data_IF_232985723633
#
_entry.id   IF_232985723633
#
_cell.length_a   1.000
_cell.length_b   1.000
_cell.length_c   1.000
_cell.angle_alpha   90.00
_cell.angle_beta   90.00
_cell.angle_gamma   90.00
#
_symmetry.space_group_name_H-M   'P 1'
#
loop_
_entity.id
_entity.type
_entity.pdbx_description
1 polymer ?
#
# COMPACT_ATOMS: atom_id res chain seq x y z
N UNK A 1 -29.95 -27.24 -31.88
CA UNK A 1 -28.97 -26.26 -31.99
C UNK A 1 -30.41 -25.24 -31.48
N UNK A 2 -30.04 -25.10 -30.02
CA UNK A 2 -30.62 -24.26 -29.29
C UNK A 2 -29.87 -22.57 -29.81
N UNK A 3 -31.51 -21.80 -30.13
CA UNK A 3 -31.22 -21.06 -30.84
C UNK A 3 -30.24 -19.52 -29.75
N UNK A 4 -29.70 -18.71 -30.10
CA UNK A 4 -28.76 -17.29 -29.43
C UNK A 4 -29.80 -16.83 -28.57
N UNK A 5 -31.38 -16.65 -29.28
CA UNK A 5 -32.41 -16.55 -28.08
C UNK A 5 -32.60 -17.31 -26.92
N UNK A 6 -32.73 -18.56 -27.12
CA UNK A 6 -33.23 -19.69 -26.19
C UNK A 6 -31.86 -19.23 -24.79
N UNK A 7 -30.92 -19.35 -25.29
CA UNK A 7 -29.66 -18.94 -23.92
C UNK A 7 -29.71 -17.89 -24.10
N UNK A 8 -29.83 -16.65 -24.27
CA UNK A 8 -30.34 -15.51 -23.35
C UNK A 8 -31.43 -15.55 -22.60
N UNK A 9 -32.56 -16.48 -22.99
CA UNK A 9 -33.75 -16.23 -22.09
C UNK A 9 -33.37 -16.84 -21.07
N UNK A 10 -32.80 -17.74 -21.16
CA UNK A 10 -32.53 -18.75 -19.84
C UNK A 10 -31.58 -18.23 -18.67
N UNK A 11 -30.53 -17.29 -19.79
CA UNK A 11 -29.61 -16.62 -18.53
C UNK A 11 -30.67 -15.31 -18.07
N UNK A 12 -31.41 -14.70 -18.49
CA UNK A 12 -32.19 -13.32 -18.02
C UNK A 12 -33.15 -14.16 -16.99
N UNK A 13 -33.91 -15.63 -16.97
CA UNK A 13 -34.92 -16.21 -16.55
C UNK A 13 -33.70 -16.51 -15.02
N UNK A 14 -32.37 -16.45 -15.19
CA UNK A 14 -31.71 -16.86 -14.11
C UNK A 14 -31.17 -15.47 -12.85
N UNK A 15 -31.31 -14.16 -13.52
CA UNK A 15 -31.46 -12.87 -12.72
C UNK A 15 -31.72 -12.93 -11.81
N UNK A 16 -31.40 -12.42 -10.65
CA UNK A 16 -32.53 -11.73 -9.49
C UNK A 16 -32.91 -10.49 -9.84
N UNK A 17 -34.08 -9.93 -10.37
CA UNK A 17 -34.60 -8.96 -10.34
C UNK A 17 -35.70 -8.69 -10.91
N UNK A 18 -36.46 -7.54 -10.75
CA UNK A 18 -37.84 -7.18 -10.38
C UNK A 18 -38.62 -8.03 -11.95
N UNK A 19 -37.80 -7.82 -13.09
CA UNK A 19 -38.34 -9.07 -13.89
C UNK A 19 -38.65 -10.49 -13.90
N UNK A 20 -37.96 -10.82 -12.54
CA UNK A 20 -38.09 -12.13 -12.39
C UNK A 20 -38.41 -12.63 -11.10
N UNK A 21 -38.82 -12.04 -10.34
CA UNK A 21 -39.38 -11.60 -9.17
C UNK A 21 -41.09 -12.01 -9.14
N UNK A 22 -41.96 -11.96 -9.93
CA UNK A 22 -43.27 -12.16 -10.27
C UNK A 22 -44.38 -11.34 -9.39
N UNK A 23 -44.15 -9.83 -9.78
CA UNK A 23 -45.00 -9.05 -9.41
C UNK A 23 -46.40 -8.41 -9.97
N UNK A 24 -47.21 -8.68 -9.37
CA UNK A 24 -48.54 -8.60 -9.98
C UNK A 24 -49.23 -7.09 -10.26
N UNK A 25 -49.75 -6.78 -11.47
CA UNK A 25 -49.97 -5.26 -11.98
C UNK A 25 -50.93 -4.37 -11.44
N UNK A 26 -51.37 -4.64 -10.13
CA UNK A 26 -51.86 -3.88 -8.79
C UNK A 26 -51.36 -3.09 -8.33
N UNK A 27 -50.19 -3.10 -7.84
CA UNK A 27 -49.11 -1.89 -7.14
C UNK A 27 -48.28 -1.41 -8.14
N UNK A 28 -48.95 -1.29 -9.41
CA UNK A 28 -47.77 -0.25 -10.09
C UNK A 28 -47.70 1.28 -9.83
N UNK A 29 -49.21 1.75 -9.92
CA UNK A 29 -49.41 2.95 -10.38
C UNK A 29 -48.87 3.63 -8.92
N UNK A 30 -49.55 2.68 -7.71
CA UNK A 30 -48.77 3.59 -6.28
C UNK A 30 -47.40 3.57 -6.11
N UNK A 31 -46.89 2.84 -6.31
CA UNK A 31 -45.03 2.51 -6.72
C UNK A 31 -44.94 3.43 -7.60
N UNK A 32 -45.21 3.78 -8.68
CA UNK A 32 -44.70 4.89 -9.26
C UNK A 32 -45.14 6.04 -8.82
N UNK A 33 -46.30 6.57 -8.68
CA UNK A 33 -46.22 8.17 -7.68
C UNK A 33 -44.92 7.93 -6.51
N UNK A 34 -44.78 6.85 -5.57
CA UNK A 34 -43.88 7.06 -4.52
C UNK A 34 -42.37 7.28 -5.23
N UNK A 35 -42.00 6.58 -6.54
CA UNK A 35 -40.97 6.56 -7.33
C UNK A 35 -40.34 7.85 -7.58
N UNK A 36 -41.69 8.59 -8.37
CA UNK A 36 -41.55 9.24 -8.35
C UNK A 36 -40.97 10.69 -7.54
N UNK A 37 -41.80 10.64 -6.42
CA UNK A 37 -41.48 11.63 -5.34
C UNK A 37 -40.22 11.20 -4.54
N UNK A 38 -39.95 9.97 -4.89
CA UNK A 38 -38.77 9.60 -3.97
C UNK A 38 -37.27 10.15 -5.48
N UNK A 39 -37.90 10.08 -6.35
CA UNK A 39 -36.25 11.03 -7.12
C UNK A 39 -36.77 12.45 -7.06
N UNK A 40 -37.84 13.07 -7.31
CA UNK A 40 -37.91 14.31 -7.41
C UNK A 40 -37.63 15.26 -6.09
N UNK A 41 -37.42 14.06 -4.41
CA UNK A 41 -36.92 14.84 -2.87
C UNK A 41 -35.69 14.44 -2.70
N UNK A 42 -34.87 13.39 -4.00
CA UNK A 42 -33.79 13.50 -3.63
C UNK A 42 -32.75 14.14 -3.24
N UNK A 43 -31.91 14.47 -2.47
CA UNK A 43 -30.89 15.25 -3.03
C UNK A 43 -29.46 14.69 -3.30
N UNK A 44 -28.62 15.43 -4.33
CA UNK A 44 -27.41 14.88 -5.25
C UNK A 44 -26.61 13.47 -4.53
N UNK A 45 -26.86 13.28 -3.41
CA UNK A 45 -26.33 12.00 -2.47
C UNK A 45 -26.57 10.72 -1.75
N UNK A 46 -28.10 10.92 -2.13
CA UNK A 46 -29.11 9.53 -1.74
C UNK A 46 -28.93 8.25 -2.38
N UNK A 47 -28.43 7.40 -1.83
CA UNK A 47 -27.95 6.20 -2.03
C UNK A 47 -28.57 5.25 -2.63
N UNK A 48 -29.95 5.78 -3.03
CA UNK A 48 -31.05 4.96 -3.50
C UNK A 48 -31.85 5.29 -4.49
N UNK A 49 -31.24 6.41 -5.11
CA UNK A 49 -31.68 6.57 -6.33
C UNK A 49 -31.92 5.71 -7.30
N UNK A 50 -30.19 5.49 -7.52
CA UNK A 50 -29.82 4.47 -8.68
C UNK A 50 -31.26 2.90 -8.47
N UNK A 51 -31.36 2.75 -7.32
CA UNK A 51 -32.39 1.74 -7.66
C UNK A 51 -33.66 2.54 -7.49
N UNK A 52 -33.84 3.50 -7.15
CA UNK A 52 -35.57 3.87 -7.60
C UNK A 52 -35.56 4.33 -8.59
N UNK A 53 -34.63 4.43 -10.17
CA UNK A 53 -34.47 4.48 -11.32
C UNK A 53 -34.59 3.29 -12.26
N UNK A 54 -33.89 1.96 -11.53
CA UNK A 54 -34.26 1.28 -12.03
C UNK A 54 -35.68 0.09 -11.64
N UNK A 55 -36.10 0.37 -10.70
CA UNK A 55 -37.75 0.15 -10.32
C UNK A 55 -38.61 0.88 -10.85
N UNK A 56 -38.60 2.21 -11.50
CA UNK A 56 -39.41 3.24 -12.44
C UNK A 56 -39.35 2.64 -13.50
N UNK A 57 -37.86 2.56 -14.42
CA UNK A 57 -37.62 1.57 -15.27
C UNK A 57 -38.32 0.34 -15.71
N UNK A 58 -38.48 -0.65 -14.32
CA UNK A 58 -39.65 -1.57 -14.53
C UNK A 58 -41.03 -1.32 -14.58
N UNK A 59 -41.18 -0.30 -13.92
CA UNK A 59 -42.83 0.02 -13.95
C UNK A 59 -43.33 0.42 -15.59
N UNK A 60 -42.06 0.97 -16.28
CA UNK A 60 -42.62 1.73 -17.61
C UNK A 60 -42.82 0.59 -18.51
N UNK A 61 -41.49 -0.32 -17.78
CA UNK A 61 -41.66 -0.87 -19.10
C UNK A 61 -42.83 -2.26 -19.49
N UNK A 62 -43.65 -2.34 -17.84
CA UNK A 62 -44.73 -3.42 -17.57
C UNK A 62 -45.42 -2.51 -18.01
N UNK A 63 -45.68 -1.51 -18.59
CA UNK A 63 -46.97 -0.61 -19.00
C UNK A 63 -46.56 -0.61 -20.67
N UNK A 64 -45.52 -1.00 -21.17
CA UNK A 64 -45.59 -0.87 -22.70
C UNK A 64 -44.59 0.01 -23.37
N UNK A 65 -43.89 1.06 -22.05
CA UNK A 65 -43.25 2.60 -22.42
C UNK A 65 -41.84 2.38 -22.48
N UNK A 66 -41.17 1.23 -23.49
CA UNK A 66 -39.93 0.51 -24.22
C UNK A 66 -39.31 1.68 -24.15
N UNK A 67 -38.93 2.39 -25.00
CA UNK A 67 -37.93 3.74 -24.66
C UNK A 67 -37.67 4.26 -23.36
N UNK A 68 -38.40 4.71 -22.67
CA UNK A 68 -38.44 5.99 -21.36
C UNK A 68 -38.09 4.32 -20.29
N UNK A 69 -38.63 3.32 -20.36
CA UNK A 69 -37.64 2.26 -19.24
C UNK A 69 -36.59 2.45 -19.53
N UNK A 70 -35.89 2.39 -21.04
CA UNK A 70 -34.54 2.23 -21.24
C UNK A 70 -33.84 3.51 -20.91
N UNK A 71 -34.42 4.62 -20.77
CA UNK A 71 -33.85 5.99 -20.07
C UNK A 71 -33.46 6.06 -18.98
N UNK A 72 -34.20 5.23 -17.94
CA UNK A 72 -34.70 5.28 -16.53
C UNK A 72 -33.17 3.90 -16.41
N UNK A 73 -33.48 3.04 -16.79
CA UNK A 73 -32.37 1.82 -16.59
C UNK A 73 -30.79 2.64 -17.18
N UNK A 74 -30.61 3.30 -17.89
CA UNK A 74 -29.44 4.30 -18.37
C UNK A 74 -28.85 5.52 -17.32
N UNK A 75 -29.80 5.91 -16.71
CA UNK A 75 -30.10 6.84 -15.48
C UNK A 75 -29.70 6.01 -14.05
N UNK A 76 -30.92 4.79 -13.82
CA UNK A 76 -29.81 4.40 -12.82
C UNK A 76 -28.97 3.80 -12.97
N UNK A 77 -28.27 3.08 -14.27
CA UNK A 77 -26.84 2.75 -13.97
C UNK A 77 -25.39 3.77 -13.86
N UNK A 78 -26.09 5.18 -14.50
CA UNK A 78 -24.94 6.07 -14.27
C UNK A 78 -24.81 6.50 -12.96
N UNK A 79 -26.11 6.88 -11.63
CA UNK A 79 -25.94 6.97 -10.59
C UNK A 79 -25.13 5.93 -9.78
N UNK A 80 -25.46 4.33 -10.09
CA UNK A 80 -25.19 3.24 -9.31
C UNK A 80 -23.50 3.66 -9.70
N UNK A 81 -23.61 4.22 -10.94
CA UNK A 81 -21.76 4.23 -11.11
C UNK A 81 -21.04 5.13 -10.34
N UNK A 82 -21.54 6.66 -10.77
CA UNK A 82 -21.26 7.76 -9.85
C UNK A 82 -21.22 7.32 -8.19
N UNK A 83 -21.76 6.61 -7.28
CA UNK A 83 -21.62 6.08 -6.27
C UNK A 83 -20.71 5.11 -5.66
N UNK A 84 -20.20 3.86 -7.07
CA UNK A 84 -19.46 3.55 -6.99
C UNK A 84 -18.55 4.21 -6.77
N UNK A 85 -18.06 4.53 -7.74
CA UNK A 85 -16.93 5.19 -8.31
C UNK A 85 -16.32 6.53 -7.66
N UNK A 86 -17.04 7.21 -6.57
CA UNK A 86 -16.89 7.64 -5.60
C UNK A 86 -16.75 6.95 -4.28
N UNK A 87 -17.24 5.93 -4.16
CA UNK A 87 -16.98 5.13 -2.65
C UNK A 87 -15.50 4.40 -3.28
N UNK A 88 -15.14 3.83 -4.22
CA UNK A 88 -13.93 3.65 -4.57
C UNK A 88 -12.95 4.95 -4.29
N UNK A 89 -13.07 5.83 -4.84
CA UNK A 89 -12.08 7.09 -4.69
C UNK A 89 -11.82 7.67 -3.35
N UNK A 90 -13.07 7.30 -2.77
CA UNK A 90 -12.99 7.71 -1.05
C UNK A 90 -12.34 6.25 -0.67
N UNK A 91 -12.41 5.28 -0.86
CA UNK A 91 -11.68 4.51 -0.13
C UNK A 91 -10.07 4.63 -0.71
N UNK A 92 -9.44 5.12 -1.71
CA UNK A 92 -7.77 5.68 -2.17
C UNK A 92 -7.83 6.72 -1.43
N UNK A 93 -8.60 8.01 -0.86
CA UNK A 93 -8.06 9.46 -0.41
C UNK A 93 -8.46 8.98 1.12
N UNK A 94 -9.59 8.44 1.82
CA UNK A 94 -9.19 8.31 3.49
C UNK A 94 -7.71 7.69 3.97
N UNK A 95 -7.16 6.03 4.08
CA UNK A 95 -5.80 5.88 4.40
C UNK A 95 -5.99 4.66 3.85
N UNK A 96 -4.60 4.10 4.39
CA UNK A 96 -3.73 2.87 3.70
C UNK A 96 -4.72 1.69 4.16
N UNK A 97 -5.57 1.40 5.29
CA UNK A 97 -6.29 0.27 5.45
C UNK A 97 -7.53 0.19 4.17
N UNK A 98 -7.82 1.10 3.53
CA UNK A 98 -8.68 1.27 2.71
C UNK A 98 -8.10 0.82 0.88
N UNK A 99 -6.72 0.63 0.99
CA UNK A 99 -5.92 0.78 -0.11
C UNK A 99 -6.14 -0.80 -0.98
N UNK A 100 -6.62 -1.69 -0.15
CA UNK A 100 -6.98 -3.17 -0.22
C UNK A 100 -8.50 -3.14 -1.14
N UNK A 101 -9.79 -2.58 0.05
CA UNK A 101 -10.92 -2.40 -0.38
C UNK A 101 -11.21 -1.53 -2.03
N UNK A 102 -10.47 -0.67 -2.22
CA UNK A 102 -10.48 0.29 -3.34
C UNK A 102 -9.94 -0.41 -4.60
N UNK A 103 -8.57 -1.18 -4.36
CA UNK A 103 -8.02 -1.97 -5.27
C UNK A 103 -9.33 -3.12 -5.80
N UNK A 104 -10.13 -3.78 -4.64
CA UNK A 104 -11.12 -4.75 -4.84
C UNK A 104 -12.15 -4.26 -5.75
N UNK A 105 -12.68 -3.05 -5.69
CA UNK A 105 -13.85 -1.86 -5.83
C UNK A 105 -13.39 -1.81 -7.35
N UNK A 106 -12.34 -0.95 -7.60
CA UNK A 106 -12.06 -1.18 -8.79
C UNK A 106 -11.49 -2.70 -9.86
N UNK A 107 -11.43 -3.78 -9.13
CA UNK A 107 -11.02 -4.63 -9.84
C UNK A 107 -12.82 -5.34 -10.39
N UNK A 108 -13.78 -4.91 -9.69
CA UNK A 108 -15.07 -5.35 -10.13
C UNK A 108 -15.73 -3.93 -11.33
N UNK A 109 -15.45 -3.14 -11.09
CA UNK A 109 -15.62 -1.92 -11.69
C UNK A 109 -14.96 -2.36 -12.95
N UNK A 110 -13.74 -3.00 -13.02
CA UNK A 110 -13.21 -3.05 -14.56
C UNK A 110 -13.85 -4.47 -14.61
N UNK A 111 -14.05 -5.64 -14.60
CA UNK A 111 -15.05 -6.70 -14.91
C UNK A 111 -16.02 -6.28 -15.70
N UNK A 112 -16.92 -4.80 -15.09
CA UNK A 112 -18.38 -4.22 -16.28
C UNK A 112 -17.70 -3.69 -17.16
N UNK A 113 -16.51 -2.41 -17.46
CA UNK A 113 -16.03 -1.73 -18.40
C UNK A 113 -14.66 -1.91 -17.84
N UNK A 114 -13.67 -2.63 -18.97
CA UNK A 114 -12.55 -2.75 -18.92
C UNK A 114 -11.69 -1.77 -19.31
N UNK A 115 -12.14 -0.90 -20.37
CA UNK A 115 -11.39 0.08 -20.73
C UNK A 115 -11.95 1.42 -20.39
N UNK A 116 -13.03 1.57 -19.07
CA UNK A 116 -13.07 2.75 -18.74
C UNK A 116 -11.91 3.45 -18.07
N UNK A 117 -11.46 4.68 -18.51
CA UNK A 117 -10.07 5.35 -18.01
C UNK A 117 -10.27 5.35 -16.65
N UNK A 118 -11.17 6.06 -16.12
CA UNK A 118 -10.93 6.56 -14.49
C UNK A 118 -10.75 5.02 -13.45
N UNK A 119 -11.43 4.21 -13.80
CA UNK A 119 -11.37 3.11 -13.26
C UNK A 119 -9.83 2.46 -13.80
N UNK A 120 -9.04 1.79 -14.52
CA UNK A 120 -7.57 1.70 -14.66
C UNK A 120 -7.02 2.76 -14.22
N UNK A 121 -7.24 4.13 -13.80
CA UNK A 121 -6.64 4.61 -13.37
C UNK A 121 -6.92 4.67 -11.44
N UNK A 122 -7.54 4.60 -10.91
CA UNK A 122 -8.44 4.13 -9.44
C UNK A 122 -7.13 2.68 -9.54
N UNK A 123 -7.34 2.01 -10.24
CA UNK A 123 -6.93 0.64 -9.67
C UNK A 123 -5.24 0.38 -10.16
N UNK A 124 -4.79 1.27 -11.07
CA UNK A 124 -3.58 1.60 -10.67
C UNK A 124 -2.82 1.90 -10.13
N UNK A 125 -3.30 3.13 -9.35
CA UNK A 125 -2.72 4.15 -8.04
C UNK A 125 -3.31 2.47 -6.96
N UNK A 126 -3.99 1.89 -6.39
CA UNK A 126 -4.85 1.06 -5.45
C UNK A 126 -3.21 0.07 -5.62
N UNK A 127 -3.35 -0.63 -6.51
CA UNK A 127 -1.96 -1.73 -7.22
C UNK A 127 -0.83 -0.92 -7.02
N UNK A 128 -0.40 -0.39 -7.26
CA UNK A 128 0.73 1.04 -6.84
C UNK A 128 1.06 1.02 -5.78
N UNK A 129 0.05 1.85 -4.48
CA UNK A 129 -0.04 1.24 -3.40
C UNK A 129 -0.37 -0.04 -2.44
N UNK A 130 -0.70 -1.00 -3.02
CA UNK A 130 -0.43 -2.08 -2.19
C UNK A 130 0.57 -2.83 -2.63
N UNK A 131 0.93 -2.88 -3.69
CA UNK A 131 2.10 -3.81 -4.07
C UNK A 131 3.28 -3.73 -2.94
N UNK A 132 3.55 -4.68 -2.58
CA UNK A 132 4.78 -5.17 -1.35
C UNK A 132 5.58 -5.90 -1.94
N UNK A 133 5.55 -6.78 -3.27
CA UNK A 133 6.43 -7.48 -3.99
C UNK A 133 7.04 -7.00 -4.63
N UNK A 134 8.76 -7.48 -4.77
CA UNK A 134 9.44 -6.55 -6.00
C UNK A 134 9.97 -8.15 -6.71
N UNK A 135 9.11 -9.22 -7.42
CA UNK A 135 9.25 -10.22 -8.12
C UNK A 135 9.98 -9.65 -9.42
N UNK A 136 9.64 -8.91 -10.53
CA UNK A 136 9.89 -8.67 -11.68
C UNK A 136 8.92 -6.90 -12.37
N UNK A 137 10.02 -6.27 -12.48
CA UNK A 137 8.95 -5.37 -13.47
C UNK A 137 7.94 -5.17 -13.80
N UNK A 138 8.41 -6.53 -14.68
CA UNK A 138 6.85 -6.96 -16.38
C UNK A 138 6.13 -7.86 -15.32
N UNK A 139 6.39 -8.61 -14.26
CA UNK A 139 5.24 -9.72 -13.28
C UNK A 139 4.42 -8.71 -12.60
N UNK A 140 5.04 -7.31 -12.43
CA UNK A 140 4.07 -6.18 -11.06
C UNK A 140 2.96 -6.19 -11.83
N UNK A 141 2.05 -6.71 -11.33
CA UNK A 141 0.59 -6.02 -11.59
C UNK A 141 0.27 -4.50 -11.74
N UNK A 142 0.94 -3.73 -11.17
CA UNK A 142 0.99 -2.22 -11.09
C UNK A 142 1.45 -1.87 -11.94
N UNK A 143 2.82 -2.13 -12.65
CA UNK A 143 3.24 -1.69 -13.52
C UNK A 143 2.78 -1.89 -14.85
N UNK A 144 1.90 -2.87 -14.95
CA UNK A 144 1.02 -3.64 -16.01
C UNK A 144 0.11 -2.79 -16.13
N UNK A 145 -1.06 -2.57 -15.23
CA UNK A 145 -1.63 -1.56 -14.88
C UNK A 145 -1.74 -0.15 -15.44
N UNK A 146 -0.40 0.20 -14.70
CA UNK A 146 0.15 1.85 -15.31
C UNK A 146 0.40 1.89 -16.69
N UNK A 147 0.86 0.84 -17.23
CA UNK A 147 1.38 0.40 -18.60
C UNK A 147 -0.02 0.64 -19.68
N UNK A 148 -1.04 0.01 -18.93
CA UNK A 148 -2.34 -0.19 -19.61
C UNK A 148 -3.02 1.21 -19.19
N UNK A 149 -3.14 1.75 -18.43
CA UNK A 149 -3.26 3.27 -18.28
C UNK A 149 -2.83 3.90 -19.47
N UNK A 150 -1.37 4.21 -19.56
CA UNK A 150 -1.08 4.74 -20.51
C UNK A 150 -1.23 3.99 -22.08
N UNK A 151 -1.46 3.24 -22.09
CA UNK A 151 -1.89 3.41 -23.22
C UNK A 151 -3.78 3.77 -23.68
N UNK A 152 -4.37 3.89 -22.99
CA UNK A 152 -5.30 4.52 -23.28
C UNK A 152 -5.04 5.84 -23.27
N UNK A 153 -5.01 6.44 -21.95
CA UNK A 153 -4.46 7.73 -21.91
C UNK A 153 -3.14 8.41 -22.17
N UNK A 154 -2.25 8.56 -23.35
CA UNK A 154 -0.49 8.56 -23.28
C UNK A 154 -0.20 9.55 -23.15
N UNK A 155 -0.63 10.64 -22.09
CA UNK A 155 -0.49 12.31 -21.63
C UNK A 155 -1.12 11.79 -20.18
N UNK A 156 -1.10 11.14 -19.46
CA UNK A 156 -1.26 11.08 -18.03
C UNK A 156 -0.12 10.98 -17.37
N UNK A 157 0.48 12.50 -17.20
CA UNK A 157 1.53 12.61 -16.30
C UNK A 157 1.83 11.89 -15.01
N UNK A 158 0.48 12.15 -14.08
CA UNK A 158 0.80 11.25 -13.06
C UNK A 158 1.10 9.76 -12.70
N UNK A 159 0.58 8.60 -14.17
CA UNK A 159 1.02 7.77 -14.17
C UNK A 159 2.34 7.68 -15.10
N UNK A 160 2.78 8.39 -15.39
CA UNK A 160 4.12 8.41 -16.04
C UNK A 160 5.17 8.53 -14.75
N UNK A 161 4.74 9.38 -13.87
CA UNK A 161 5.41 9.55 -12.75
C UNK A 161 5.50 8.47 -12.07
N UNK A 162 4.12 7.43 -11.48
CA UNK A 162 4.13 6.26 -10.92
C UNK A 162 5.21 5.43 -11.73
N UNK A 163 4.98 5.04 -12.76
CA UNK A 163 5.65 3.73 -13.84
C UNK A 163 7.13 4.14 -13.47
N UNK A 164 7.75 5.26 -13.95
CA UNK A 164 9.23 5.90 -13.53
C UNK A 164 9.49 5.46 -12.03
N UNK A 165 8.49 6.17 -10.85
CA UNK A 165 8.76 5.64 -9.33
C UNK A 165 9.46 4.02 -9.68
N UNK A 166 8.13 2.96 -10.74
CA UNK A 166 8.38 1.52 -10.61
C UNK A 166 9.65 1.23 -11.27
N UNK A 167 9.93 2.14 -12.18
CA UNK A 167 11.56 1.90 -12.81
C UNK A 167 12.52 1.94 -11.66
N UNK A 168 12.21 3.06 -11.18
CA UNK A 168 13.10 3.22 -10.56
C UNK A 168 13.92 2.15 -8.86
N UNK A 169 12.81 1.91 -8.82
CA UNK A 169 13.06 0.22 -7.78
C UNK A 169 13.44 -0.66 -8.21
N UNK A 170 13.96 -1.10 -9.62
CA UNK A 170 14.92 -1.96 -10.00
C UNK A 170 15.63 -1.14 -10.55
N UNK A 171 15.83 0.10 -10.11
CA UNK A 171 17.53 0.54 -11.05
C UNK A 171 17.06 1.00 -12.32
N UNK A 172 16.62 0.58 -13.03
CA UNK A 172 16.24 1.16 -14.29
C UNK A 172 16.04 2.61 -14.55
N UNK A 173 17.06 3.61 -14.24
CA UNK A 173 17.03 5.15 -14.15
C UNK A 173 16.63 5.97 -15.04
N UNK A 174 17.16 4.99 -16.45
CA UNK A 174 17.27 5.86 -17.77
C UNK A 174 15.80 5.98 -18.12
N UNK A 175 14.96 4.67 -18.45
CA UNK A 175 13.58 4.83 -18.71
C UNK A 175 13.01 5.35 -17.80
N UNK A 176 13.32 5.29 -16.45
CA UNK A 176 12.43 6.20 -15.38
C UNK A 176 12.75 7.94 -15.59
N UNK A 177 13.83 8.41 -15.76
CA UNK A 177 14.45 9.70 -16.08
C UNK A 177 13.16 10.12 -17.28
N UNK A 178 13.15 9.34 -17.95
CA UNK A 178 12.27 9.73 -20.01
C UNK A 178 10.67 9.87 -19.95
N UNK A 179 10.60 8.90 -18.40
CA UNK A 179 8.87 9.11 -18.23
C UNK A 179 8.65 9.99 -17.23
N UNK A 180 9.56 10.92 -16.14
CA UNK A 180 9.24 11.68 -15.50
C UNK A 180 9.84 13.08 -16.06
N UNK A 181 10.52 13.45 -16.88
CA UNK A 181 11.01 14.27 -18.03
C UNK A 181 9.46 14.63 -18.47
N UNK A 182 9.10 13.30 -19.42
CA UNK A 182 8.02 13.85 -20.23
C UNK A 182 6.69 14.51 -19.43
N UNK A 183 6.78 13.68 -18.04
CA UNK A 183 5.94 13.92 -17.54
C UNK A 183 5.27 15.41 -16.82
N UNK A 184 6.88 16.19 -16.51
CA UNK A 184 7.09 17.24 -15.90
C UNK A 184 7.30 18.59 -17.26
N UNK A 185 7.11 18.05 -18.43
CA UNK A 185 6.62 18.77 -19.53
C UNK A 185 4.92 18.75 -19.59
N UNK A 186 4.95 17.86 -19.79
CA UNK A 186 2.83 17.97 -19.73
C UNK A 186 2.41 18.94 -18.98
N UNK A 187 2.72 18.60 -17.36
CA UNK A 187 1.93 19.17 -16.15
C UNK A 187 3.84 19.80 -15.76
N UNK A 188 4.02 20.96 -15.87
CA UNK A 188 4.77 21.83 -15.03
C UNK A 188 4.25 21.84 -13.24
N UNK A 189 4.84 21.74 -12.67
CA UNK A 189 4.72 22.82 -11.26
C UNK A 189 3.14 22.11 -10.33
N UNK A 190 2.72 20.70 -10.65
CA UNK A 190 1.68 20.21 -10.05
C UNK A 190 2.20 19.56 -8.54
N UNK A 191 1.80 20.24 -7.70
CA UNK A 191 2.07 19.82 -6.12
C UNK A 191 1.97 18.75 -5.74
N UNK A 192 1.30 17.80 -6.00
CA UNK A 192 1.01 16.13 -6.11
C UNK A 192 2.04 15.38 -6.68
N UNK A 193 2.19 15.90 -7.45
CA UNK A 193 3.20 15.48 -8.93
C UNK A 193 4.69 15.36 -8.35
N UNK A 194 5.25 16.80 -8.42
CA UNK A 194 6.53 17.33 -7.33
C UNK A 194 7.09 16.54 -6.48
N UNK A 195 6.32 16.14 -5.61
CA UNK A 195 6.66 15.16 -4.37
C UNK A 195 6.96 13.81 -4.82
N UNK A 196 6.94 13.32 -5.74
CA UNK A 196 6.88 11.94 -6.17
C UNK A 196 8.11 12.13 -7.41
N UNK A 197 8.27 12.92 -7.87
CA UNK A 197 9.60 13.38 -8.72
C UNK A 197 10.55 13.56 -7.83
N UNK A 198 10.56 14.73 -7.14
CA UNK A 198 11.63 14.67 -5.79
C UNK A 198 11.87 13.40 -4.74
N UNK A 199 10.84 12.37 -4.83
CA UNK A 199 11.38 11.03 -4.70
C UNK A 199 12.38 10.12 -5.60
N UNK A 200 11.78 10.18 -6.64
CA UNK A 200 12.49 9.51 -8.06
C UNK A 200 14.03 10.23 -7.80
N UNK A 201 14.47 11.72 -7.85
CA UNK A 201 15.64 11.95 -7.95
C UNK A 201 16.40 11.60 -6.72
N UNK A 202 15.50 11.56 -5.57
CA UNK A 202 16.34 10.78 -4.05
C UNK A 202 16.65 9.28 -4.31
N UNK A 203 16.07 8.18 -5.18
CA UNK A 203 16.34 7.05 -5.20
C UNK A 203 17.28 7.08 -6.32
N UNK A 204 17.55 8.11 -7.53
CA UNK A 204 18.62 8.25 -8.57
C UNK A 204 19.95 8.37 -7.80
N UNK A 205 19.63 9.40 -6.55
CA UNK A 205 20.94 9.66 -5.75
C UNK A 205 20.99 10.74 -6.09
N UNK A 206 20.51 12.27 -7.06
CA UNK A 206 20.27 13.26 -6.93
C UNK A 206 19.94 14.14 -5.98
N UNK A 207 20.47 14.20 -5.06
CA UNK A 207 19.94 14.75 -3.60
C UNK A 207 19.67 16.24 -3.90
N UNK A 208 20.51 17.20 -4.48
CA UNK A 208 20.02 18.59 -4.84
C UNK A 208 18.95 18.90 -5.30
N UNK A 209 18.69 17.85 -6.55
CA UNK A 209 17.36 18.68 -7.35
C UNK A 209 16.08 18.33 -6.42
N UNK A 210 16.50 16.73 -5.37
CA UNK A 210 15.34 16.51 -4.34
C UNK A 210 14.88 17.37 -3.79
N UNK A 211 16.10 18.37 -3.09
CA UNK A 211 15.91 19.10 -1.93
C UNK A 211 15.36 20.67 -2.59
N UNK A 212 16.04 20.75 -3.88
CA UNK A 212 15.29 22.06 -4.38
C UNK A 212 13.96 21.81 -4.29
N UNK A 213 13.79 21.10 -5.55
CA UNK A 213 11.79 20.48 -5.31
C UNK A 213 11.20 20.95 -4.31
N UNK A 214 11.47 20.52 -3.22
CA UNK A 214 10.52 19.76 -2.11
C UNK A 214 10.57 21.42 -1.18
N UNK A 215 11.31 22.00 -1.33
CA UNK A 215 11.91 23.15 -0.70
C UNK A 215 10.56 23.95 -1.41
N UNK A 216 11.17 24.28 -3.06
CA UNK A 216 10.13 24.92 -3.95
C UNK A 216 8.29 24.29 -3.74
N UNK A 217 8.18 22.81 -3.20
CA UNK A 217 7.16 22.77 -3.36
C UNK A 217 6.63 23.29 -1.45
N UNK A 218 7.80 23.19 -0.26
CA UNK A 218 7.08 23.65 0.72
C UNK A 218 6.54 24.87 0.87
N UNK A 219 7.40 25.78 -0.06
CA UNK A 219 6.78 27.35 -0.49
C UNK A 219 5.66 27.68 -0.31
N UNK A 220 4.79 26.47 -0.68
CA UNK A 220 3.24 26.75 -1.64
C UNK A 220 2.48 25.94 -0.71
N UNK A 221 3.17 25.00 0.58
CA UNK A 221 2.22 24.02 1.04
C UNK A 221 3.00 23.54 1.87
N UNK A 222 3.33 25.06 3.29
CA UNK A 222 3.88 25.01 4.04
C UNK A 222 3.66 24.11 5.44
N UNK A 223 2.56 23.52 5.34
CA UNK A 223 1.72 22.61 6.22
C UNK A 223 1.43 21.03 5.42
N UNK A 224 2.46 20.52 4.63
CA UNK A 224 2.23 19.57 4.04
C UNK A 224 3.40 18.54 4.80
N UNK A 225 3.04 17.41 5.74
CA UNK A 225 3.83 16.76 6.92
C UNK A 225 4.47 15.77 6.00
N UNK A 226 3.86 15.17 5.12
CA UNK A 226 4.39 14.52 3.63
C UNK A 226 5.97 15.11 3.50
N UNK A 227 5.40 16.47 3.12
CA UNK A 227 6.74 17.25 2.07
C UNK A 227 7.73 17.39 3.19
N UNK A 228 7.76 17.58 4.52
CA UNK A 228 8.57 17.78 5.45
C UNK A 228 9.27 16.27 5.74
N UNK A 229 8.35 15.10 5.53
CA UNK A 229 9.31 13.86 5.70
C UNK A 229 10.07 13.51 4.95
N UNK A 230 9.28 13.77 3.47
CA UNK A 230 10.90 13.83 2.73
C UNK A 230 11.60 14.49 2.31
N UNK A 231 11.76 15.64 2.90
CA UNK A 231 12.95 16.63 3.07
C UNK A 231 13.68 15.90 4.08
N UNK A 232 13.36 15.19 5.29
CA UNK A 232 14.24 14.76 6.54
C UNK A 232 14.41 13.62 5.66
N UNK A 233 13.99 12.40 4.58
CA UNK A 233 15.11 11.43 4.23
C UNK A 233 16.01 12.02 3.27
N UNK A 234 15.79 13.10 2.77
CA UNK A 234 16.96 13.31 1.78
C UNK A 234 17.79 14.16 2.50
N UNK A 235 17.80 14.41 3.43
CA UNK A 235 18.56 14.84 4.27
C UNK A 235 19.54 13.89 5.44
N UNK A 236 18.81 12.70 5.29
CA UNK A 236 19.18 10.97 5.96
C UNK A 236 20.27 10.91 4.37
N UNK A 237 19.85 10.85 3.66
CA UNK A 237 20.19 10.35 2.16
C UNK A 237 21.44 11.06 2.29
N UNK A 238 21.82 12.34 2.19
CA UNK A 238 22.54 13.24 2.04
C UNK A 238 23.60 13.02 3.40
N UNK A 239 23.45 12.67 4.00
CA UNK A 239 24.16 12.99 5.41
C UNK A 239 25.32 10.72 4.97
N UNK A 240 24.00 9.86 4.52
CA UNK A 240 25.23 8.91 4.43
C UNK A 240 25.89 9.04 3.09
N UNK A 241 25.60 9.65 2.23
CA UNK A 241 26.44 9.76 1.41
C UNK A 241 27.44 10.95 1.63
N UNK A 242 27.48 11.58 2.25
CA UNK A 242 28.77 12.43 2.78
C UNK A 242 29.79 11.74 3.04
N UNK A 243 29.62 10.34 3.77
CA UNK A 243 30.75 9.52 4.19
C UNK A 243 30.85 9.59 5.61
N UNK A 244 30.46 11.01 5.61
CA UNK A 244 30.63 11.76 7.39
C UNK A 244 29.57 10.93 8.34
N UNK A 245 30.20 10.57 9.47
CA UNK A 245 29.21 9.75 10.20
C UNK A 245 28.74 10.89 11.86
N UNK A 246 30.24 11.37 11.64
CA UNK A 246 30.63 12.80 12.39
C UNK A 246 30.87 13.94 12.27
N UNK A 247 30.88 15.27 12.97
CA UNK A 247 31.18 16.35 12.67
C UNK A 247 29.82 17.63 12.14
N UNK A 248 30.52 18.67 11.94
CA UNK A 248 29.47 19.81 12.40
C UNK A 248 28.37 20.07 11.07
N UNK A 249 28.75 19.30 10.20
CA UNK A 249 27.46 19.60 8.79
C UNK A 249 27.00 18.23 9.03
N UNK A 250 27.33 16.66 9.36
CA UNK A 250 26.42 15.86 9.83
C UNK A 250 25.31 15.82 10.71
N UNK A 251 25.86 16.98 11.91
CA UNK A 251 25.28 17.52 12.97
C UNK A 251 24.04 18.31 12.47
N UNK A 252 24.48 19.38 11.59
CA UNK A 252 23.44 19.99 10.98
C UNK A 252 22.28 19.41 9.76
N UNK A 253 22.65 18.65 9.30
CA UNK A 253 21.72 17.45 8.73
C UNK A 253 20.93 16.66 9.70
N UNK A 254 21.69 16.11 10.98
CA UNK A 254 20.75 15.63 11.66
C UNK A 254 19.74 16.57 12.72
N UNK A 255 20.03 17.80 13.25
CA UNK A 255 19.29 18.75 13.26
C UNK A 255 18.41 18.93 11.98
N UNK A 256 18.37 19.47 11.12
CA UNK A 256 17.61 19.60 9.76
C UNK A 256 16.50 18.15 9.95
N UNK A 257 17.06 17.40 10.10
CA UNK A 257 15.91 16.15 9.89
C UNK A 257 15.31 16.10 11.12
N UNK A 258 15.33 16.26 12.26
CA UNK A 258 14.74 16.18 13.35
C UNK A 258 13.84 17.25 13.08
N UNK A 259 14.16 18.64 13.28
CA UNK A 259 13.00 19.68 13.01
C UNK A 259 11.94 19.38 12.05
N UNK A 260 12.19 18.94 10.73
CA UNK A 260 11.16 18.49 9.79
C UNK A 260 10.21 17.38 10.01
N UNK A 261 10.97 16.45 11.12
CA UNK A 261 10.25 15.11 11.40
C UNK A 261 9.12 15.72 12.64
N UNK A 262 9.67 16.57 13.60
CA UNK A 262 8.57 16.94 14.58
C UNK A 262 7.80 18.14 13.96
N UNK A 263 7.98 18.87 12.97
CA UNK A 263 6.93 19.51 11.99
C UNK A 263 5.59 18.32 11.61
N UNK A 264 6.53 17.60 11.14
CA UNK A 264 5.52 16.30 10.37
C UNK A 264 4.44 16.04 11.52
N UNK A 265 5.48 15.31 12.36
CA UNK A 265 4.16 14.81 13.69
C UNK A 265 3.37 15.86 14.55
N UNK A 266 4.17 16.96 14.12
CA UNK A 266 3.32 18.06 14.50
C UNK A 266 1.82 18.38 13.80
N UNK A 267 2.09 18.17 12.59
CA UNK A 267 1.00 18.57 11.63
C UNK A 267 -0.08 16.94 11.59
N UNK A 268 0.58 15.58 11.68
CA UNK A 268 -0.19 14.85 11.66
C UNK A 268 0.51 13.55 12.96
N UNK A 269 0.18 13.68 13.94
CA UNK A 269 0.61 12.86 15.00
C UNK A 269 0.59 11.47 14.94
N UNK A 270 -0.48 11.07 14.03
CA UNK A 270 -0.35 9.63 13.46
C UNK A 270 0.22 9.19 12.62
N UNK A 271 1.98 10.07 12.49
CA UNK A 271 2.38 9.87 11.27
C UNK A 271 3.94 8.95 11.58
N UNK A 272 3.25 7.16 11.44
CA UNK A 272 4.45 6.13 12.13
C UNK A 272 5.57 6.21 11.49
N UNK A 273 5.41 6.59 10.45
CA UNK A 273 6.97 6.99 9.31
C UNK A 273 7.87 7.85 10.03
N UNK A 274 7.17 9.12 10.24
CA UNK A 274 8.24 9.94 10.95
C UNK A 274 8.32 9.52 12.11
N UNK A 275 7.33 9.37 13.15
CA UNK A 275 7.75 8.95 14.27
C UNK A 275 8.32 8.34 14.74
N UNK A 276 9.11 6.98 13.73
CA UNK A 276 9.69 5.91 13.61
C UNK A 276 11.13 6.44 13.29
N UNK A 277 11.13 7.37 12.59
CA UNK A 277 12.67 7.74 12.07
C UNK A 277 12.65 9.26 12.94
N UNK A 278 11.87 9.36 13.66
CA UNK A 278 12.23 10.66 15.15
C UNK A 278 12.78 10.09 15.98
N UNK A 279 12.33 8.24 16.42
CA UNK A 279 12.97 8.17 17.55
C UNK A 279 14.42 7.51 17.14
N UNK A 280 14.51 7.08 15.80
CA UNK A 280 15.69 7.24 15.12
C UNK A 280 17.04 8.14 15.33
N UNK A 281 16.55 9.47 14.98
CA UNK A 281 17.42 10.57 15.10
C UNK A 281 17.85 10.95 16.56
N UNK A 282 16.67 10.21 17.55
CA UNK A 282 17.07 10.60 18.66
C UNK A 282 18.36 9.62 19.32
N UNK A 283 18.08 8.45 18.82
CA UNK A 283 18.97 7.77 19.23
C UNK A 283 20.45 7.97 18.56
N UNK A 284 20.54 8.55 17.27
CA UNK A 284 21.84 8.98 16.60
C UNK A 284 22.55 9.95 17.49
N UNK A 285 21.26 10.71 18.17
CA UNK A 285 21.89 11.91 19.41
C UNK A 285 22.33 11.34 20.43
N UNK A 286 22.37 10.20 20.68
CA UNK A 286 22.62 9.03 21.58
C UNK A 286 21.74 9.67 22.71
N UNK A 287 20.31 10.35 22.66
CA UNK A 287 19.32 10.63 23.78
C UNK A 287 18.37 9.24 23.73
N UNK A 288 19.41 8.12 24.02
CA UNK A 288 18.41 6.98 24.08
C UNK A 288 16.66 6.79 25.20
N UNK A 289 16.82 7.84 26.02
CA UNK A 289 15.46 7.76 26.94
C UNK A 289 14.38 8.40 26.10
N UNK A 290 14.90 9.41 24.99
CA UNK A 290 13.51 10.20 24.53
C UNK A 290 13.64 8.97 23.11
N UNK A 291 14.58 8.56 22.54
CA UNK A 291 14.47 7.56 21.46
C UNK A 291 13.26 6.46 22.06
N UNK A 292 13.55 5.36 23.15
CA UNK A 292 13.02 4.32 23.81
C UNK A 292 11.02 5.23 23.51
N UNK A 293 11.42 6.26 24.49
CA UNK A 293 9.61 6.93 24.97
C UNK A 293 9.40 6.95 22.82
N UNK A 294 9.46 7.69 22.14
CA UNK A 294 8.95 7.88 20.99
C UNK A 294 8.73 6.62 20.11
N UNK A 295 9.61 6.01 20.61
CA UNK A 295 9.37 3.86 19.94
C UNK A 295 8.20 3.86 20.44
N UNK A 296 7.92 3.58 21.72
CA UNK A 296 6.72 2.79 22.76
C UNK A 296 5.74 3.41 22.52
N UNK A 297 5.61 4.97 21.89
CA UNK A 297 4.36 5.81 21.55
C UNK A 297 3.97 5.76 20.31
N UNK A 298 5.46 5.63 19.18
CA UNK A 298 5.27 5.13 17.82
C UNK A 298 4.27 3.52 17.63
N UNK A 299 4.65 2.56 18.43
CA UNK A 299 4.09 1.04 18.70
C UNK A 299 2.42 1.55 19.24
N UNK A 300 2.27 2.23 20.20
CA UNK A 300 0.92 2.52 20.62
C UNK A 300 -0.09 2.66 19.53
N UNK A 301 0.22 4.27 18.42
CA UNK A 301 -0.16 4.71 17.80
C UNK A 301 -0.31 3.34 16.40
N UNK A 302 0.55 2.79 16.02
CA UNK A 302 1.29 1.71 14.95
C UNK A 302 -0.29 0.88 15.24
N UNK A 303 0.17 0.39 16.43
CA UNK A 303 -1.27 -0.91 16.75
C UNK A 303 -2.40 -0.26 16.97
N UNK A 304 -3.04 0.37 17.68
CA UNK A 304 -3.76 1.15 17.34
C UNK A 304 -4.86 1.39 16.28
N UNK A 305 -3.49 1.99 14.96
CA UNK A 305 -4.18 2.23 13.74
C UNK A 305 -3.64 1.29 12.63
N UNK A 306 -3.21 0.08 13.40
CA UNK A 306 -2.91 -1.48 12.09
C UNK A 306 -1.90 -0.82 11.40
N UNK A 307 -1.01 -0.15 11.43
CA UNK A 307 -0.22 0.23 10.14
C UNK A 307 1.04 0.39 10.59
N UNK A 308 1.93 -0.26 9.39
CA UNK A 308 3.22 0.02 9.66
C UNK A 308 3.91 -1.22 10.48
N UNK A 309 3.11 -1.43 11.63
CA UNK A 309 3.56 -2.09 12.50
C UNK A 309 5.23 -2.87 12.38
N UNK A 310 5.30 -3.57 11.40
CA UNK A 310 6.68 -4.11 10.50
C UNK A 310 7.82 -2.96 10.32
N UNK A 311 7.32 -1.88 9.99
CA UNK A 311 8.30 -0.84 9.93
C UNK A 311 9.29 -0.39 11.49
N UNK A 312 7.91 -0.25 12.31
CA UNK A 312 8.32 -0.01 13.63
C UNK A 312 9.54 -1.05 14.58
N UNK A 313 9.21 -2.03 14.15
CA UNK A 313 9.64 -3.35 14.80
C UNK A 313 11.26 -3.43 13.68
N UNK A 314 11.19 -2.72 12.80
CA UNK A 314 12.70 -3.13 11.91
C UNK A 314 13.59 -2.10 12.93
N UNK A 315 12.99 -0.87 12.91
CA UNK A 315 13.44 0.34 13.32
C UNK A 315 13.80 0.50 14.89
N UNK A 316 13.11 -0.22 15.74
CA UNK A 316 13.50 -0.75 16.97
C UNK A 316 14.38 -1.81 17.13
N UNK A 317 14.08 -2.90 16.34
CA UNK A 317 15.46 -3.70 16.16
C UNK A 317 16.47 -3.22 16.22
N UNK A 318 16.76 -2.57 15.03
CA UNK A 318 18.02 -1.36 14.52
C UNK A 318 18.60 -0.94 16.02
N UNK A 319 17.48 -0.10 16.12
CA UNK A 319 18.03 0.71 17.64
C UNK A 319 18.69 -0.26 18.58
N UNK A 320 17.75 -1.35 19.19
CA UNK A 320 18.47 -2.15 20.25
C UNK A 320 19.45 -2.65 20.23
N UNK A 321 19.66 -3.41 18.52
CA UNK A 321 20.96 -3.74 18.03
C UNK A 321 21.92 -3.16 18.41
N UNK A 322 22.04 -1.76 17.80
CA UNK A 322 23.41 -1.16 17.31
C UNK A 322 23.82 0.28 18.46
N UNK A 323 22.43 0.23 19.36
CA UNK A 323 22.09 2.05 20.39
C UNK A 323 22.13 0.98 21.52
N UNK A 324 21.49 0.28 21.77
CA UNK A 324 21.34 -0.06 23.07
C UNK A 324 22.06 -1.47 23.63
N UNK A 325 22.64 -2.04 22.43
CA UNK A 325 23.07 -3.66 22.52
C UNK A 325 22.19 -4.74 22.92
N UNK A 326 21.52 -4.70 22.72
CA UNK A 326 20.67 -6.12 23.46
C UNK A 326 19.94 -6.79 22.04
N UNK A 327 20.98 -7.57 21.87
CA UNK A 327 21.01 -8.67 20.58
C UNK A 327 19.97 -8.95 20.52
N UNK A 328 18.91 -9.46 22.31
CA UNK A 328 18.04 -10.37 22.22
C UNK A 328 16.79 -10.06 22.11
N UNK A 329 16.65 -8.89 21.91
CA UNK A 329 15.33 -7.60 21.45
C UNK A 329 15.27 -7.36 20.51
N UNK A 330 16.41 -7.11 19.90
CA UNK A 330 17.05 -6.93 18.20
C UNK A 330 16.48 -8.52 17.26
N UNK A 331 17.11 -9.22 18.07
CA UNK A 331 16.07 -10.77 17.36
C UNK A 331 14.76 -10.82 17.15
N UNK A 332 14.14 -10.58 18.25
CA UNK A 332 12.43 -10.63 18.56
C UNK A 332 11.83 -10.22 18.22
N UNK A 333 12.44 -8.54 17.46
CA UNK A 333 11.68 -7.60 16.61
C UNK A 333 11.68 -7.62 15.34
N UNK A 334 12.95 -8.07 15.03
CA UNK A 334 13.38 -8.50 13.57
C UNK A 334 12.49 -9.59 13.35
N UNK A 335 12.19 -10.56 13.90
CA UNK A 335 11.46 -11.86 13.62
C UNK A 335 9.94 -11.02 13.76
N UNK A 336 9.28 -10.30 14.40
CA UNK A 336 8.12 -9.99 14.79
C UNK A 336 7.84 -9.10 12.88
N UNK A 337 8.70 -8.48 12.92
CA UNK A 337 8.82 -7.47 11.65
C UNK A 337 9.10 -8.36 10.32
N UNK A 338 9.26 -9.34 10.47
CA UNK A 338 9.15 -10.50 9.16
C UNK A 338 8.48 -11.05 8.56
N UNK A 339 7.79 -11.99 9.89
CA UNK A 339 6.25 -12.11 9.35
C UNK A 339 5.02 -11.82 9.56
N UNK A 340 4.89 -10.26 10.07
CA UNK A 340 3.88 -8.99 9.58
C UNK A 340 3.92 -8.93 8.00
N UNK A 341 5.48 -8.95 7.50
CA UNK A 341 5.19 -8.34 6.09
C UNK A 341 7.07 -8.60 5.46
N UNK A 342 6.65 -10.08 5.73
CA UNK A 342 7.42 -10.97 4.63
C UNK A 342 8.14 -10.45 2.91
N UNK A 343 7.01 -10.18 2.76
CA UNK A 343 7.66 -9.75 1.05
C UNK A 343 7.46 -8.16 0.91
N UNK A 344 8.06 -7.40 1.72
CA UNK A 344 8.61 -6.01 1.74
C UNK A 344 9.84 -6.06 2.15
N UNK A 345 10.49 -4.78 1.48
CA UNK A 345 11.83 -4.12 1.52
C UNK A 345 11.65 -4.33 2.90
N UNK A 346 11.38 -3.99 4.09
CA UNK A 346 11.22 -3.78 5.32
C UNK A 346 11.63 -5.56 5.71
N UNK A 347 10.64 -6.83 5.12
CA UNK A 347 10.59 -7.87 5.65
C UNK A 347 11.93 -8.76 5.43
N UNK A 348 12.55 -7.89 3.75
CA UNK A 348 13.52 -8.57 3.50
C UNK A 348 14.56 -8.10 4.18
N UNK A 349 14.88 -6.91 5.16
CA UNK A 349 15.38 -6.41 5.84
C UNK A 349 15.92 -7.10 6.96
N UNK A 350 14.62 -7.28 7.35
CA UNK A 350 14.62 -8.12 8.51
C UNK A 350 15.26 -9.43 8.89
N UNK A 351 14.84 -10.31 7.69
CA UNK A 351 15.50 -11.57 7.24
C UNK A 351 16.66 -11.25 7.33
N UNK A 352 17.30 -10.50 6.41
CA UNK A 352 18.69 -10.47 6.23
C UNK A 352 19.58 -9.86 7.36
N UNK A 353 18.85 -9.27 8.30
CA UNK A 353 19.62 -9.13 9.65
C UNK A 353 19.69 -9.68 10.40
N UNK A 354 18.25 -10.91 10.71
CA UNK A 354 18.82 -12.32 11.58
C UNK A 354 19.71 -13.11 11.09
N UNK A 355 19.74 -13.41 9.16
CA UNK A 355 20.66 -14.21 8.64
C UNK A 355 21.94 -13.76 9.45
N UNK A 356 22.48 -12.42 9.02
CA UNK A 356 23.74 -11.97 9.41
C UNK A 356 24.14 -11.72 11.36
N UNK A 357 23.06 -12.00 12.01
CA UNK A 357 23.44 -12.05 13.11
C UNK A 357 23.40 -14.22 13.70
N UNK A 358 22.80 -14.46 12.99
CA UNK A 358 23.02 -16.42 13.22
C UNK A 358 24.41 -16.42 12.26
N UNK A 359 24.63 -16.35 11.37
CA UNK A 359 25.54 -16.68 10.81
C UNK A 359 26.98 -16.14 11.37
N UNK A 360 27.39 -15.19 12.46
CA UNK A 360 28.26 -14.47 13.48
C UNK A 360 28.46 -15.25 14.83
N UNK A 361 26.90 -15.92 14.89
CA UNK A 361 26.88 -17.23 16.09
C UNK A 361 27.28 -17.71 15.45
N UNK A 362 26.96 -19.15 14.47
CA UNK A 362 27.88 -20.00 13.83
C UNK A 362 29.65 -19.96 13.38
N UNK A 363 29.80 -18.49 13.25
CA UNK A 363 31.41 -18.31 13.19
C UNK A 363 31.96 -18.37 14.45
N UNK A 364 31.16 -18.10 15.16
CA UNK A 364 31.93 -18.54 16.73
C UNK A 364 32.10 -19.83 17.47
N UNK A 365 30.74 -20.49 17.52
CA UNK A 365 30.51 -21.70 18.01
C UNK A 365 29.55 -22.08 16.66
N UNK A 366 30.40 -23.08 16.13
CA UNK A 366 29.72 -24.11 14.65
C UNK A 366 28.61 -25.10 15.04
N UNK A 367 28.26 -25.44 17.05
CA UNK A 367 27.07 -25.88 17.13
C UNK A 367 25.96 -24.83 17.78
N UNK A 368 26.14 -23.53 17.13
CA UNK A 368 24.80 -23.26 18.44
C UNK A 368 23.68 -23.14 17.75
N UNK A 369 22.67 -23.72 18.46
CA UNK A 369 21.78 -24.23 18.22
C UNK A 369 20.56 -23.40 18.22
N UNK A 370 20.91 -21.79 18.74
CA UNK A 370 20.20 -20.69 18.86
C UNK A 370 20.32 -20.33 17.38
N UNK A 371 21.59 -20.22 16.67
CA UNK A 371 21.81 -19.64 15.22
C UNK A 371 21.18 -20.30 14.50
N UNK A 372 20.74 -21.75 14.47
CA UNK A 372 20.24 -22.50 13.23
C UNK A 372 18.60 -22.15 13.68
N UNK A 373 18.54 -22.15 14.69
CA UNK A 373 16.86 -21.97 14.89
C UNK A 373 16.54 -20.42 14.47
N UNK A 374 17.28 -19.17 13.98
CA UNK A 374 17.05 -18.18 13.67
C UNK A 374 16.95 -18.52 12.34
N UNK A 375 17.92 -19.64 11.60
CA UNK A 375 17.90 -19.33 9.97
C UNK A 375 16.82 -19.89 9.60
N UNK A 376 16.69 -20.96 10.45
CA UNK A 376 15.07 -22.34 9.79
C UNK A 376 14.16 -21.20 10.16
N UNK A 377 14.14 -20.43 11.05
CA UNK A 377 12.91 -19.17 11.37
C UNK A 377 12.52 -18.48 10.14
N UNK A 378 14.20 -17.92 9.78
CA UNK A 378 13.89 -16.96 8.38
C UNK A 378 13.51 -17.86 6.94
N UNK A 379 13.74 -19.36 6.47
CA UNK A 379 13.49 -19.98 5.69
C UNK A 379 12.34 -20.09 6.15
N UNK A 380 11.81 -20.75 6.90
CA UNK A 380 10.34 -20.94 7.72
C UNK A 380 9.32 -19.89 6.95
N UNK A 381 10.05 -18.95 6.90
CA UNK A 381 8.40 -17.06 6.67
C UNK A 381 9.02 -17.42 5.62
N UNK A 382 9.98 -16.87 4.83
CA UNK A 382 10.71 -17.06 3.35
C UNK A 382 9.83 -18.06 2.40
N UNK A 383 9.39 -18.84 2.99
CA UNK A 383 8.95 -20.32 2.14
C UNK A 383 9.83 -21.28 1.49
N UNK A 384 11.02 -21.49 1.85
CA UNK A 384 12.30 -22.07 1.41
C UNK A 384 11.50 -23.33 2.57
N UNK A 385 10.90 -24.18 2.85
CA UNK A 385 10.62 -25.24 3.65
C UNK A 385 11.87 -26.60 3.91
N UNK A 386 11.96 -26.62 2.90
CA UNK A 386 13.45 -27.69 2.84
C UNK A 386 14.22 -27.08 3.75
N UNK A 387 14.90 -26.38 3.47
CA UNK A 387 16.01 -25.75 4.12
C UNK A 387 15.62 -25.24 5.48
N UNK A 388 14.57 -25.10 5.97
CA UNK A 388 14.07 -24.66 7.31
C UNK A 388 14.06 -26.17 7.97
N UNK A 389 13.72 -27.31 7.50
CA UNK A 389 13.52 -28.45 7.92
C UNK A 389 14.99 -28.56 8.55
N UNK A 390 15.56 -28.52 7.66
CA UNK A 390 17.18 -28.76 7.80
C UNK A 390 17.87 -28.01 9.14
N UNK A 391 17.77 -26.89 9.22
CA UNK A 391 17.75 -25.87 9.96
C UNK A 391 17.51 -26.28 11.46
N UNK A 392 16.09 -26.49 11.12
CA UNK A 392 15.55 -27.37 12.91
C UNK A 392 15.95 -28.40 13.51
N UNK A 393 16.44 -29.59 12.90
CA UNK A 393 16.91 -30.52 12.83
C UNK A 393 18.35 -30.04 13.27
N UNK A 394 18.91 -29.60 12.61
CA UNK A 394 20.83 -29.24 13.06
C UNK A 394 20.32 -28.21 14.87
N UNK A 395 19.22 -27.23 14.90
CA UNK A 395 18.89 -26.80 16.21
C UNK A 395 18.48 -27.69 17.02
N UNK A 396 17.54 -28.43 17.00
CA UNK A 396 17.58 -29.90 18.22
C UNK A 396 18.48 -30.89 18.17
N UNK A 397 19.43 -31.08 16.91
CA UNK A 397 20.54 -31.56 17.59
C UNK A 397 22.02 -30.97 18.18
N UNK A 398 21.76 -29.79 18.42
CA UNK A 398 22.89 -29.65 19.00
C UNK A 398 22.46 -28.53 20.34
N UNK A 399 20.46 -28.31 20.60
CA UNK A 399 20.74 -27.76 22.03
C UNK A 399 18.86 -28.79 21.95
N UNK A 400 19.57 -30.24 22.16
CA UNK A 400 17.72 -31.31 22.42
C UNK A 400 16.90 -31.04 23.22
N UNK A 401 16.97 -30.03 24.52
CA UNK A 401 16.57 -30.06 25.42
C UNK A 401 15.53 -28.39 25.59
N UNK A 402 15.64 -27.90 24.09
CA UNK A 402 14.52 -26.91 24.08
C UNK A 402 13.31 -27.59 23.02
N UNK A 403 12.11 -27.17 23.96
CA UNK A 403 10.87 -28.01 23.28
C UNK A 403 9.99 -27.30 22.38
N UNK A 404 10.60 -25.41 22.19
CA UNK A 404 10.59 -24.35 21.23
C UNK A 404 11.09 -24.76 19.52
N UNK A 405 12.26 -25.73 20.01
CA UNK A 405 12.68 -25.68 18.35
C UNK A 405 11.69 -27.23 17.80
N UNK A 406 11.73 -28.21 18.66
CA UNK A 406 10.46 -29.35 18.30
C UNK A 406 9.28 -29.05 17.76
N UNK A 407 8.83 -27.91 18.58
CA UNK A 407 7.39 -27.69 17.78
C UNK A 407 7.64 -26.68 16.78
N UNK A 408 8.25 -26.36 16.43
CA UNK A 408 8.55 -25.56 15.23
C UNK A 408 8.68 -26.69 14.29
N UNK A 409 9.46 -27.65 14.45
CA UNK A 409 9.96 -28.51 13.37
C UNK A 409 8.09 -29.04 13.15
N UNK A 410 7.91 -29.45 14.29
CA UNK A 410 6.77 -30.42 14.09
C UNK A 410 5.67 -29.39 13.15
N UNK A 411 5.31 -28.81 13.65
CA UNK A 411 4.43 -27.78 13.21
C UNK A 411 4.96 -27.32 11.41
N UNK A 412 5.69 -26.97 11.36
CA UNK A 412 6.24 -27.32 9.76
C UNK A 412 6.26 -28.44 9.12
N UNK A 413 6.63 -29.79 10.03
CA UNK A 413 6.00 -30.89 9.11
C UNK A 413 4.50 -31.36 8.71
N UNK A 414 3.75 -31.02 9.76
CA UNK A 414 2.24 -30.72 9.35
C UNK A 414 1.56 -30.32 8.16
N UNK A 415 2.48 -28.52 8.32
CA UNK A 415 1.92 -27.73 6.95
C UNK A 415 2.48 -28.34 5.80
N UNK A 416 3.13 -29.92 5.55
CA UNK A 416 3.67 -29.99 4.06
C UNK A 416 2.59 -31.49 4.33
N UNK A 417 1.87 -31.62 4.92
CA UNK A 417 0.88 -32.90 4.42
C UNK A 417 -0.45 -32.40 3.81
#
# INVERSE_FOLDING_TARGET
MTSLQDMLLTKLRQLECHFTWGLDDTDLTYLQHRLKNNIELAEEEDRNIGWSYSNQAFTKYMQGHLEEARDDLAKAEQHIREQHGDNCRAFLKFSRQYYEKAKECFEKALELQPEEIEWNDGYAVALYRTESDLTSLEESPASKQLRRVLELDPNNAYMMVLLGLKHADYKKYQKAEELIERAMELEPDKPYMIQYVAKYYRKKGEVEVSLSLLKRLLEKIPDSPFVHHQLALVYNYKKINSGQNGGEEADALLRLRIQHLEKAISIKPSFVYAMSDLAACYAEEKNFQKAEEMFQETFKVATATNDRLHVVNLRYADFQLYHNKSEPLAIKHYKEGLTLQKNTAEGKKCAKKLTIIANKHISRNPYDGKAFWILGYVHEITGEKPQAIECYEKAILYDPGNEEYLNALYDLCLSLQ
#
